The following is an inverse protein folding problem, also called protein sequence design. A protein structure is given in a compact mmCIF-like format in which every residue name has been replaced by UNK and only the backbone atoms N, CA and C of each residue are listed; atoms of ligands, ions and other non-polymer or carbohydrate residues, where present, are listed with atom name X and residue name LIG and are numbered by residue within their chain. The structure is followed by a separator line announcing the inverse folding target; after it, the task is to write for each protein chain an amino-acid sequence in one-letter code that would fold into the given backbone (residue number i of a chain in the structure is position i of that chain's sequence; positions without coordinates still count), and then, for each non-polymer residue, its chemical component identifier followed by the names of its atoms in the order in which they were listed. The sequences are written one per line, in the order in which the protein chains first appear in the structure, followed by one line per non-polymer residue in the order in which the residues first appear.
data_IF_608671736859
#
_entry.id   IF_608671736859
#
_cell.length_a   1.000
_cell.length_b   1.000
_cell.length_c   1.000
_cell.angle_alpha   90.00
_cell.angle_beta   90.00
_cell.angle_gamma   90.00
#
_symmetry.space_group_name_H-M   'P 1'
#
loop_
_entity.id
_entity.type
_entity.pdbx_description
1 polymer ?
#
# COMPACT_ATOMS: atom_id res chain seq x y z
N UNK A 1 -39.86 -13.04 -14.38
CA UNK A 1 -39.45 -12.63 -12.94
C UNK A 1 -38.13 -12.94 -12.85
N UNK A 2 -37.15 -12.37 -12.44
CA UNK A 2 -35.69 -12.92 -12.89
C UNK A 2 -35.68 -13.04 -11.20
N UNK A 3 -35.00 -14.09 -10.20
CA UNK A 3 -34.39 -14.21 -9.51
C UNK A 3 -32.92 -14.38 -9.05
N UNK A 4 -32.27 -13.47 -8.97
CA UNK A 4 -30.81 -14.07 -8.46
C UNK A 4 -30.29 -13.77 -7.04
N UNK A 5 -29.77 -15.64 -6.97
CA UNK A 5 -28.89 -15.67 -5.45
C UNK A 5 -27.40 -15.63 -5.91
N UNK A 6 -26.92 -14.92 -4.52
CA UNK A 6 -25.52 -14.64 -4.42
C UNK A 6 -25.37 -15.15 -3.23
N UNK A 7 -24.50 -16.53 -3.39
CA UNK A 7 -23.50 -17.59 -2.71
C UNK A 7 -22.77 -17.33 -2.29
N UNK A 8 -21.82 -16.98 -0.69
CA UNK A 8 -20.80 -16.61 -0.33
C UNK A 8 -20.55 -18.12 1.04
N UNK A 9 -19.79 -18.94 -0.61
CA UNK A 9 -18.70 -19.88 0.64
C UNK A 9 -17.53 -19.83 0.83
N UNK A 10 -17.34 -19.65 2.30
CA UNK A 10 -15.84 -19.74 2.72
C UNK A 10 -15.23 -20.67 2.23
N UNK A 11 -13.96 -20.53 1.94
CA UNK A 11 -12.86 -22.20 0.96
C UNK A 11 -11.46 -21.97 1.92
N UNK A 12 -11.46 -22.29 2.86
CA UNK A 12 -10.15 -22.97 2.89
C UNK A 12 -8.67 -22.87 2.29
N UNK A 13 -7.80 -22.13 2.40
CA UNK A 13 -6.49 -22.36 1.18
C UNK A 13 -5.75 -23.53 1.60
N UNK A 14 -5.43 -24.27 0.04
CA UNK A 14 -4.71 -25.66 0.29
C UNK A 14 -3.75 -25.31 -0.62
N UNK A 15 -2.73 -26.26 -0.22
CA UNK A 15 -1.78 -26.46 -1.20
C UNK A 15 -1.90 -27.25 -2.49
N UNK A 16 -1.39 -26.39 -3.73
CA UNK A 16 -1.79 -26.75 -4.73
C UNK A 16 -2.39 -25.96 -5.28
N UNK A 17 -3.33 -25.36 -4.64
CA UNK A 17 -4.42 -24.41 -5.33
C UNK A 17 -3.50 -23.10 -6.24
N UNK A 18 -3.87 -22.71 -7.09
CA UNK A 18 -3.87 -21.35 -7.92
C UNK A 18 -3.94 -19.93 -7.41
N UNK A 19 -2.97 -18.84 -7.07
CA UNK A 19 -3.36 -17.63 -7.11
C UNK A 19 -2.65 -17.13 -7.85
N UNK A 20 -3.21 -15.96 -7.88
CA UNK A 20 -3.29 -14.67 -9.53
C UNK A 20 -3.01 -12.97 -8.36
N UNK A 21 -2.21 -12.71 -9.16
CA UNK A 21 -2.11 -11.05 -8.93
C UNK A 21 -2.49 -10.45 -9.78
N UNK A 22 -3.25 -9.29 -9.58
CA UNK A 22 -3.80 -8.12 -10.34
C UNK A 22 -2.99 -7.73 -11.93
N UNK A 23 -2.03 -8.54 -12.01
CA UNK A 23 -1.31 -8.30 -13.54
C UNK A 23 -0.97 -9.56 -14.15
N UNK A 24 -2.11 -11.02 -14.08
CA UNK A 24 -1.71 -11.74 -14.18
C UNK A 24 -0.53 -12.81 -13.79
N UNK A 25 0.15 -12.07 -12.84
CA UNK A 25 1.36 -13.14 -12.26
C UNK A 25 0.38 -14.37 -11.84
N UNK A 26 0.66 -15.36 -11.58
CA UNK A 26 -0.06 -16.35 -11.15
C UNK A 26 0.84 -17.38 -10.46
N UNK A 27 0.50 -18.22 -9.62
CA UNK A 27 1.45 -19.09 -8.58
C UNK A 27 0.46 -20.43 -8.23
N UNK A 28 1.32 -21.42 -7.95
CA UNK A 28 0.69 -22.19 -7.15
C UNK A 28 0.91 -22.42 -5.45
N UNK A 29 0.38 -22.55 -4.99
CA UNK A 29 0.94 -22.66 -3.40
C UNK A 29 1.22 -24.07 -3.17
N UNK A 30 2.96 -23.44 -2.64
CA UNK A 30 3.70 -25.08 -3.16
C UNK A 30 3.46 -25.54 -1.75
N UNK A 31 3.52 -24.43 -0.70
CA UNK A 31 3.54 -24.80 1.49
C UNK A 31 2.88 -23.95 1.94
N UNK A 32 2.21 -24.36 2.77
CA UNK A 32 1.70 -23.03 3.89
C UNK A 32 2.00 -23.52 5.29
N UNK A 33 2.59 -22.43 5.80
CA UNK A 33 3.61 -22.30 6.93
C UNK A 33 2.85 -21.67 8.05
N UNK A 34 2.97 -21.86 9.32
CA UNK A 34 2.57 -21.55 10.49
C UNK A 34 3.31 -20.07 10.50
N UNK A 35 2.58 -19.12 10.74
CA UNK A 35 2.56 -17.60 10.93
C UNK A 35 3.96 -17.48 11.76
N UNK A 36 3.83 -18.13 12.73
CA UNK A 36 4.88 -17.82 14.13
C UNK A 36 6.55 -18.18 13.36
N UNK A 37 6.68 -19.18 11.76
CA UNK A 37 7.93 -19.78 11.15
C UNK A 37 7.91 -18.91 9.74
N UNK A 38 7.06 -17.87 9.61
CA UNK A 38 7.03 -17.28 8.82
C UNK A 38 8.24 -15.99 8.92
N UNK A 39 8.55 -15.23 7.99
CA UNK A 39 10.13 -13.76 7.85
C UNK A 39 8.58 -12.64 8.60
N UNK A 40 9.81 -11.59 9.28
CA UNK A 40 8.48 -10.79 10.23
C UNK A 40 9.18 -9.39 9.23
N UNK A 41 8.36 -8.35 9.66
CA UNK A 41 8.76 -7.12 9.09
C UNK A 41 9.60 -6.37 10.09
N UNK A 42 10.19 -5.14 10.40
CA UNK A 42 11.00 -4.80 11.24
C UNK A 42 9.97 -4.44 12.49
N UNK A 43 8.30 -4.14 12.57
CA UNK A 43 7.49 -4.22 13.33
C UNK A 43 7.05 -5.82 14.04
N UNK A 44 7.72 -6.20 13.62
CA UNK A 44 7.51 -7.62 13.65
C UNK A 44 6.45 -8.81 13.49
N UNK A 45 5.61 -7.77 12.41
CA UNK A 45 4.61 -8.73 11.80
C UNK A 45 4.67 -9.64 10.91
N UNK A 46 4.28 -10.95 10.96
CA UNK A 46 4.81 -11.81 10.05
C UNK A 46 3.96 -11.81 8.58
N UNK A 47 5.00 -11.60 7.67
CA UNK A 47 4.78 -12.00 6.04
C UNK A 47 3.54 -12.77 5.63
N UNK A 48 2.08 -12.89 5.07
CA UNK A 48 1.64 -13.47 5.08
C UNK A 48 1.76 -14.33 3.65
N UNK A 49 2.33 -13.61 2.58
CA UNK A 49 2.43 -14.67 1.68
C UNK A 49 4.33 -14.32 1.22
N UNK A 50 4.52 -15.10 1.13
CA UNK A 50 6.13 -15.33 0.18
C UNK A 50 6.22 -15.93 -1.58
N UNK A 51 6.60 -15.39 -2.28
CA UNK A 51 6.63 -15.37 -3.74
C UNK A 51 8.20 -15.60 -3.93
N UNK A 52 8.44 -15.99 -5.27
CA UNK A 52 9.73 -15.96 -5.59
C UNK A 52 9.65 -14.87 -6.26
N UNK A 53 11.12 -14.27 -5.87
CA UNK A 53 11.29 -12.66 -7.02
C UNK A 53 11.66 -12.83 -7.80
N UNK A 54 11.87 -13.80 -8.66
CA UNK A 54 12.58 -14.12 -9.80
C UNK A 54 11.33 -13.96 -11.05
N UNK A 55 10.19 -14.06 -10.17
CA UNK A 55 8.43 -14.22 -11.29
C UNK A 55 8.58 -13.12 -11.77
N UNK A 56 8.88 -11.90 -10.75
CA UNK A 56 8.55 -10.46 -11.58
C UNK A 56 9.28 -10.17 -12.81
N UNK A 57 10.97 -10.09 -12.32
CA UNK A 57 11.31 -9.53 -13.76
C UNK A 57 11.90 -10.55 -14.59
N UNK A 58 11.22 -11.71 -14.93
CA UNK A 58 10.79 -13.21 -15.93
C UNK A 58 9.90 -12.65 -16.51
N UNK A 59 8.86 -12.19 -16.05
CA UNK A 59 7.70 -11.46 -16.81
C UNK A 59 7.39 -10.41 -16.85
N UNK A 60 8.52 -9.27 -16.72
CA UNK A 60 8.61 -7.84 -17.18
C UNK A 60 7.27 -7.15 -16.32
N UNK A 61 6.87 -7.55 -15.04
CA UNK A 61 5.87 -7.46 -14.46
C UNK A 61 6.25 -6.20 -13.64
N UNK A 62 6.87 -5.21 -14.29
CA UNK A 62 7.23 -3.91 -13.65
C UNK A 62 6.29 -3.31 -12.65
N UNK A 63 4.92 -2.90 -13.09
CA UNK A 63 4.06 -2.25 -11.84
C UNK A 63 3.73 -3.04 -10.74
N UNK A 64 3.70 -4.50 -11.14
CA UNK A 64 3.54 -4.71 -9.30
C UNK A 64 4.31 -4.68 -8.69
N UNK A 65 5.90 -4.29 -8.57
CA UNK A 65 6.62 -3.94 -8.27
C UNK A 65 6.45 -2.72 -7.57
N UNK A 66 5.50 -1.75 -8.14
CA UNK A 66 5.80 -0.34 -8.23
C UNK A 66 4.48 -0.03 -7.15
N UNK A 67 3.53 -1.03 -7.81
CA UNK A 67 2.42 -1.45 -6.60
C UNK A 67 2.62 -1.65 -5.68
N UNK A 68 3.69 -3.04 -5.45
CA UNK A 68 4.01 -3.17 -3.72
C UNK A 68 4.86 -2.03 -3.33
N UNK A 69 5.53 -1.58 -3.73
CA UNK A 69 6.53 -0.43 -2.80
C UNK A 69 5.18 0.64 -2.78
N UNK A 70 4.42 0.97 -3.12
CA UNK A 70 3.76 2.53 -3.31
C UNK A 70 1.98 2.06 -2.01
N UNK A 71 2.61 1.00 -2.10
CA UNK A 71 1.27 0.03 -0.86
C UNK A 71 2.34 -0.07 0.23
N UNK A 72 3.60 -0.34 0.76
CA UNK A 72 4.11 -0.48 1.70
C UNK A 72 4.53 1.15 1.79
N UNK A 73 4.76 2.14 1.24
CA UNK A 73 5.17 3.45 1.93
C UNK A 73 3.28 4.09 2.30
N UNK A 74 2.28 3.90 1.79
CA UNK A 74 0.98 4.45 2.14
C UNK A 74 1.04 3.27 3.80
N UNK A 75 1.15 2.38 3.89
CA UNK A 75 1.26 1.85 5.51
C UNK A 75 2.01 2.43 6.20
N UNK A 76 3.31 2.56 5.85
CA UNK A 76 4.03 3.60 6.81
C UNK A 76 3.62 4.73 6.82
N UNK A 77 3.03 5.57 6.00
CA UNK A 77 2.81 7.01 6.26
C UNK A 77 1.42 6.59 7.05
N UNK A 78 0.27 5.74 7.15
CA UNK A 78 -0.46 5.51 7.84
C UNK A 78 -0.12 5.37 9.57
N UNK A 79 0.91 4.50 9.43
CA UNK A 79 1.62 4.61 10.89
C UNK A 79 2.26 5.75 11.63
N UNK A 80 2.81 6.54 10.73
CA UNK A 80 2.96 7.59 11.20
C UNK A 80 1.65 8.56 11.52
N UNK A 81 0.66 8.68 10.65
CA UNK A 81 -0.37 9.24 11.54
C UNK A 81 -0.94 8.63 12.46
N UNK A 82 -0.93 7.44 12.66
CA UNK A 82 -1.52 7.14 13.66
C UNK A 82 -0.64 7.13 14.86
N UNK A 83 0.27 7.21 14.99
CA UNK A 83 1.60 7.95 15.92
C UNK A 83 1.39 9.05 16.81
N UNK A 84 0.84 10.35 15.60
CA UNK A 84 0.68 11.80 15.42
C UNK A 84 -0.75 11.65 15.97
N UNK A 85 -1.95 10.81 15.40
CA UNK A 85 -3.28 10.51 16.97
C UNK A 85 -3.04 10.66 17.75
N UNK A 86 -2.34 9.60 18.61
CA UNK A 86 -1.94 8.95 19.94
C UNK A 86 -1.25 9.98 20.54
N UNK A 87 -0.36 10.78 20.12
CA UNK A 87 0.62 11.95 20.56
C UNK A 87 -0.50 13.01 20.53
N UNK A 88 -1.69 12.83 20.22
CA UNK A 88 -2.59 14.36 20.31
C UNK A 88 -1.91 15.57 19.74
N UNK A 89 -1.26 15.16 18.74
CA UNK A 89 -0.85 16.40 17.64
C UNK A 89 -2.13 16.73 16.98
N UNK A 90 -1.84 17.75 16.24
CA UNK A 90 -3.05 19.14 16.00
C UNK A 90 -3.29 17.82 14.73
N UNK A 91 -5.06 17.97 14.33
CA UNK A 91 -5.54 17.38 13.00
C UNK A 91 -5.67 17.99 12.19
N UNK A 92 -5.57 19.26 11.69
CA UNK A 92 -4.88 20.02 10.82
C UNK A 92 -3.63 19.65 10.18
N UNK A 93 -2.61 19.32 11.42
CA UNK A 93 -1.29 19.09 10.18
C UNK A 93 -1.19 17.59 10.48
N UNK A 94 -2.19 16.54 10.96
CA UNK A 94 -2.00 15.14 10.34
C UNK A 94 -3.53 15.53 8.87
N UNK A 95 -4.24 16.23 8.94
CA UNK A 95 -4.46 15.93 7.35
C UNK A 95 -3.81 16.82 6.44
N UNK A 96 -3.40 17.97 6.72
CA UNK A 96 -2.28 18.41 5.54
C UNK A 96 -1.22 17.50 5.35
N UNK A 97 -0.79 16.14 6.40
CA UNK A 97 0.07 15.24 5.86
C UNK A 97 -0.51 14.59 5.21
N UNK A 98 -1.71 13.84 5.17
CA UNK A 98 -2.27 12.98 4.24
C UNK A 98 -2.84 13.64 3.59
N UNK A 99 -2.77 14.74 2.92
CA UNK A 99 -3.37 15.33 1.44
C UNK A 99 -2.14 15.56 1.15
N UNK A 100 -1.27 16.21 1.07
CA UNK A 100 0.32 16.17 0.52
C UNK A 100 0.64 14.94 -0.22
N UNK A 101 0.30 13.77 0.90
CA UNK A 101 0.57 12.33 0.44
C UNK A 101 -0.17 11.70 -0.48
N UNK A 102 -1.04 12.18 -0.58
CA UNK A 102 -2.03 11.68 -1.81
C UNK A 102 -2.48 12.32 -3.06
N UNK A 103 -1.74 13.84 -2.64
CA UNK A 103 -1.67 14.77 -3.80
C UNK A 103 -0.11 14.58 -4.51
N UNK A 104 0.53 13.67 -4.26
CA UNK A 104 2.12 13.18 -4.83
C UNK A 104 1.61 12.17 -6.03
N UNK A 105 0.72 11.28 -5.18
CA UNK A 105 -0.11 10.07 -6.53
C UNK A 105 -0.93 10.75 -7.42
N UNK A 106 -1.79 11.19 -6.45
CA UNK A 106 -3.40 11.59 -7.78
C UNK A 106 -3.33 13.23 -6.76
N UNK A 107 -3.25 14.11 -7.83
CA UNK A 107 -3.34 15.72 -7.23
C UNK A 107 -4.97 15.99 -7.24
N UNK A 108 -5.61 15.05 -8.24
CA UNK A 108 -7.49 15.21 -8.22
C UNK A 108 -8.14 14.76 -7.27
N UNK A 109 -7.28 13.59 -6.76
CA UNK A 109 -7.59 12.74 -5.15
C UNK A 109 -7.38 13.91 -3.84
N UNK A 110 -5.91 14.29 -4.15
CA UNK A 110 -5.71 15.32 -2.80
C UNK A 110 -6.89 16.68 -3.21
N UNK A 111 -6.92 16.85 -4.03
CA UNK A 111 -8.06 18.35 -4.17
C UNK A 111 -9.09 17.90 -3.31
N UNK A 112 -9.62 16.83 -3.93
CA UNK A 112 -11.15 15.99 -3.44
C UNK A 112 -10.99 15.96 -1.83
N UNK A 113 -10.16 15.46 -1.46
CA UNK A 113 -9.73 15.35 0.37
C UNK A 113 -9.68 16.58 0.94
N UNK A 114 -9.10 17.83 0.23
CA UNK A 114 -8.47 18.97 0.68
C UNK A 114 -10.43 19.40 0.88
N UNK A 115 -11.23 19.26 -0.42
CA UNK A 115 -12.43 19.96 -0.28
C UNK A 115 -13.48 19.30 0.99
N UNK A 116 -13.27 17.64 0.65
CA UNK A 116 -13.84 17.51 1.50
C UNK A 116 -13.56 17.38 3.18
N UNK A 117 -12.21 18.10 3.75
CA UNK A 117 -12.11 18.18 4.85
C UNK A 117 -12.45 19.37 5.43
N UNK A 118 -12.97 20.65 4.02
CA UNK A 118 -13.28 21.98 4.90
C UNK A 118 -14.70 21.79 4.89
N UNK A 119 -15.26 20.73 4.03
CA UNK A 119 -16.77 20.99 4.70
C UNK A 119 -16.81 19.98 5.95
N UNK A 120 -16.21 19.12 6.15
CA UNK A 120 -16.52 18.43 7.32
C UNK A 120 -15.38 17.59 7.68
N UNK A 121 -14.45 18.40 8.86
CA UNK A 121 -13.36 18.26 9.21
C UNK A 121 -13.44 16.34 9.95
N UNK A 122 -14.45 15.99 10.52
CA UNK A 122 -14.51 15.10 11.14
C UNK A 122 -14.41 13.76 10.55
N UNK A 123 -15.19 13.43 9.67
CA UNK A 123 -15.58 12.57 8.22
C UNK A 123 -14.15 11.79 7.57
N UNK A 124 -13.46 13.07 7.19
CA UNK A 124 -12.37 12.20 6.16
C UNK A 124 -11.12 12.23 7.20
N UNK A 125 -11.09 12.97 8.25
CA UNK A 125 -10.53 12.46 9.46
C UNK A 125 -10.29 10.41 10.55
N UNK A 126 -11.60 10.90 10.76
CA UNK A 126 -12.27 9.32 11.33
C UNK A 126 -12.06 8.30 10.21
N UNK A 127 -12.36 8.44 9.20
CA UNK A 127 -12.28 7.58 7.57
C UNK A 127 -10.49 7.31 7.44
N UNK A 128 -9.66 7.98 7.38
CA UNK A 128 -8.15 8.15 7.75
C UNK A 128 -7.59 7.08 8.55
N UNK A 129 -8.20 7.73 9.68
CA UNK A 129 -7.15 6.96 10.89
C UNK A 129 -7.94 5.44 11.22
N UNK A 130 -9.11 4.89 10.55
CA UNK A 130 -10.01 3.70 10.52
C UNK A 130 -9.24 2.74 9.53
N UNK A 131 -9.51 3.45 8.34
CA UNK A 131 -9.36 2.60 6.92
C UNK A 131 -8.11 2.51 6.59
N UNK A 132 -7.44 3.75 6.99
CA UNK A 132 -6.00 4.15 6.38
C UNK A 132 -6.28 4.73 4.27
N UNK A 133 -4.82 4.85 4.06
CA UNK A 133 -4.97 5.36 2.45
C UNK A 133 -5.99 4.79 1.79
N UNK A 134 -6.61 5.07 0.75
CA UNK A 134 -6.96 4.58 -0.60
C UNK A 134 -6.67 5.48 -1.35
N UNK A 135 -5.79 5.21 -2.61
CA UNK A 135 -5.10 6.33 -3.48
C UNK A 135 -5.57 5.56 -4.72
N UNK A 136 -6.18 6.44 -5.91
CA UNK A 136 -6.32 5.83 -7.05
C UNK A 136 -5.31 6.19 -7.93
N UNK A 137 -4.77 5.22 -8.87
CA UNK A 137 -3.91 5.61 -9.88
C UNK A 137 -4.22 4.90 -11.55
N UNK A 138 -4.33 5.66 -12.36
CA UNK A 138 -4.66 5.54 -13.39
C UNK A 138 -4.15 4.02 -13.69
N UNK A 139 -4.23 2.76 -14.85
CA UNK A 139 -3.42 1.76 -14.77
C UNK A 139 -2.23 2.55 -15.82
N UNK A 140 -1.28 1.70 -15.81
CA UNK A 140 -0.42 2.10 -16.93
C UNK A 140 0.44 2.92 -17.16
N UNK A 141 0.15 3.87 -15.58
CA UNK A 141 0.87 5.24 -15.46
C UNK A 141 2.07 4.57 -15.07
N UNK A 142 2.67 3.80 -15.57
CA UNK A 142 4.02 3.69 -14.58
C UNK A 142 5.09 4.96 -13.99
N UNK A 143 5.12 5.44 -15.35
CA UNK A 143 6.19 6.68 -15.19
C UNK A 143 5.80 7.88 -13.86
N UNK A 144 4.43 7.88 -13.95
CA UNK A 144 4.02 8.43 -13.13
C UNK A 144 4.07 8.02 -11.68
N UNK A 145 4.13 6.59 -11.34
CA UNK A 145 3.90 5.83 -9.82
C UNK A 145 5.24 6.15 -9.33
N UNK A 146 6.47 5.48 -10.44
CA UNK A 146 7.95 6.00 -10.28
C UNK A 146 8.05 6.81 -9.52
N UNK A 147 7.84 8.11 -10.34
CA UNK A 147 8.24 9.65 -9.96
C UNK A 147 7.83 9.94 -8.80
N UNK A 148 6.07 9.69 -8.62
CA UNK A 148 5.98 9.86 -7.15
C UNK A 148 6.51 9.19 -6.07
N UNK A 149 6.86 7.75 -6.12
CA UNK A 149 7.82 7.22 -5.03
C UNK A 149 8.84 7.66 -4.94
N UNK A 150 9.73 8.47 -5.88
CA UNK A 150 10.93 8.57 -5.52
C UNK A 150 10.52 9.97 -5.12
N UNK A 151 9.83 11.05 -5.64
CA UNK A 151 9.37 12.18 -4.59
C UNK A 151 8.76 12.38 -2.99
N UNK A 152 8.48 11.10 -3.07
CA UNK A 152 8.07 10.83 -1.71
C UNK A 152 9.29 10.08 -0.81
N UNK A 153 9.85 9.58 -1.35
CA UNK A 153 11.44 9.35 -0.25
C UNK A 153 12.00 10.38 -0.56
N UNK A 154 12.27 11.59 -1.08
CA UNK A 154 12.74 12.44 -1.09
C UNK A 154 12.21 13.83 0.25
N UNK A 155 10.57 13.84 0.16
CA UNK A 155 9.94 14.54 0.99
C UNK A 155 10.01 13.88 2.36
N UNK A 156 9.84 12.80 2.13
CA UNK A 156 10.33 12.39 3.70
C UNK A 156 10.76 10.96 4.12
N UNK A 157 12.31 11.73 3.59
CA UNK A 157 13.26 10.51 4.32
C UNK A 157 13.69 9.94 5.85
N UNK A 158 12.64 10.71 7.02
CA UNK A 158 12.84 9.85 8.11
C UNK A 158 11.81 8.77 8.17
N UNK A 159 10.63 9.26 7.60
CA UNK A 159 9.77 7.73 7.60
C UNK A 159 9.79 6.82 6.76
N UNK A 160 10.87 6.84 5.77
CA UNK A 160 11.14 5.79 4.83
C UNK A 160 12.73 5.14 5.45
N UNK A 161 13.71 5.85 5.31
CA UNK A 161 14.78 5.46 6.14
C UNK A 161 14.81 4.84 7.60
N UNK A 162 13.69 5.23 8.58
CA UNK A 162 13.93 4.82 9.54
C UNK A 162 13.16 2.89 9.72
N UNK A 163 12.67 2.83 8.63
CA UNK A 163 11.61 1.61 8.26
C UNK A 163 12.57 0.78 7.47
N UNK A 164 13.87 1.14 7.21
CA UNK A 164 14.97 0.41 6.11
C UNK A 164 14.47 -0.05 4.95
N UNK A 165 13.31 0.62 4.30
CA UNK A 165 13.14 1.10 2.89
C UNK A 165 14.60 1.78 2.04
N UNK A 166 14.95 0.86 1.52
CA UNK A 166 15.99 0.80 0.31
C UNK A 166 15.86 1.08 -1.06
N UNK A 167 16.37 2.27 -1.44
CA UNK A 167 15.93 2.69 -3.04
C UNK A 167 17.10 2.25 -3.49
N UNK A 168 17.70 2.39 -4.44
CA UNK A 168 18.77 2.15 -5.27
C UNK A 168 19.14 3.24 -6.24
N UNK A 169 19.81 4.26 -6.29
CA UNK A 169 20.27 5.40 -6.97
C UNK A 169 19.26 6.08 -8.49
N UNK A 170 19.03 4.47 -9.21
CA UNK A 170 18.75 4.34 -10.25
C UNK A 170 17.07 3.93 -10.19
N UNK A 171 16.62 2.94 -9.02
CA UNK A 171 14.92 2.48 -9.25
C UNK A 171 14.75 2.02 -7.84
N UNK A 172 13.67 2.21 -7.25
CA UNK A 172 12.95 1.55 -5.91
C UNK A 172 13.03 -0.14 -6.50
N UNK A 173 13.75 -0.54 -5.59
CA UNK A 173 13.59 -2.09 -5.51
C UNK A 173 13.24 -2.43 -4.28
N UNK A 174 12.04 -3.15 -3.92
CA UNK A 174 11.68 -3.76 -2.55
C UNK A 174 12.83 -4.88 -2.47
N UNK A 175 13.41 -4.07 -1.14
CA UNK A 175 14.32 -5.40 0.01
C UNK A 175 13.13 -5.80 0.26
N UNK A 176 13.12 -7.28 -0.13
CA UNK A 176 12.24 -8.17 1.07
C UNK A 176 12.88 -8.95 1.80
#
# INVERSE_FOLDING_TARGET
TVIKFTVLQPKDIRVGQKVVGRYGNKSVIAKIVPSELMPRTDDGRPIDMLANALAVPNRIIAFATYESSMTFMMERMWQRIIEMDKNKEDHDEIMKLAVEFVTTFNPQQGGELTRLYNEDPVRPYNDLIKNGFYIQIRPLNEVCVRDALLECYDKWPDIFKKYKVYVSDQRIVPQL
#
